data_IF_424324724649
#
_entry.id   IF_424324724649
#
_cell.length_a   1.000
_cell.length_b   1.000
_cell.length_c   1.000
_cell.angle_alpha   90.00
_cell.angle_beta   90.00
_cell.angle_gamma   90.00
#
_symmetry.space_group_name_H-M   'P 1'
#
loop_
_entity.id
_entity.type
_entity.pdbx_description
1 polymer ?
#
# COMPACT_ATOMS: atom_id res chain seq x y z
N UNK A 1 3.81 6.60 -6.83
CA UNK A 1 4.87 6.18 -5.78
C UNK A 1 5.62 7.30 -6.79
N UNK A 2 6.53 8.16 -6.36
CA UNK A 2 7.89 8.99 -7.21
C UNK A 2 8.04 7.59 -7.96
N UNK A 3 8.29 7.83 -9.18
CA UNK A 3 8.83 7.24 -10.02
C UNK A 3 10.10 8.05 -10.18
N UNK A 4 11.48 7.76 -10.57
CA UNK A 4 12.43 8.27 -10.24
C UNK A 4 12.45 9.63 -10.61
N UNK A 5 11.13 9.68 -11.63
CA UNK A 5 11.08 11.29 -12.49
C UNK A 5 10.08 12.33 -11.45
N UNK A 6 9.91 11.81 -10.14
CA UNK A 6 9.46 12.68 -9.35
C UNK A 6 9.68 12.97 -7.81
N UNK A 7 10.64 12.12 -7.65
CA UNK A 7 10.99 12.15 -6.24
C UNK A 7 12.17 12.99 -6.31
N UNK A 8 12.15 14.40 -5.80
CA UNK A 8 12.65 15.34 -5.65
C UNK A 8 14.36 14.93 -5.63
N UNK A 9 14.98 15.35 -6.31
CA UNK A 9 16.95 15.23 -7.10
C UNK A 9 17.99 15.21 -5.88
N UNK A 10 17.46 14.81 -4.19
CA UNK A 10 18.10 14.72 -3.07
C UNK A 10 18.60 13.52 -2.31
N UNK A 11 19.88 12.95 -2.90
CA UNK A 11 20.22 11.48 -2.22
C UNK A 11 20.11 10.21 -3.29
N UNK A 12 20.33 10.76 -4.49
CA UNK A 12 20.51 9.50 -5.79
C UNK A 12 21.85 9.36 -5.94
N UNK A 13 22.98 9.86 -5.08
CA UNK A 13 24.54 9.57 -4.79
C UNK A 13 24.40 8.12 -4.38
N UNK A 14 23.49 7.45 -3.47
CA UNK A 14 23.53 6.96 -2.77
C UNK A 14 22.74 5.59 -3.47
N UNK A 15 21.96 5.83 -4.52
CA UNK A 15 20.75 4.78 -5.19
C UNK A 15 21.54 4.31 -6.22
N UNK A 16 21.63 2.90 -6.65
CA UNK A 16 21.71 2.25 -7.79
C UNK A 16 20.95 2.47 -9.02
N UNK A 17 20.64 2.26 -9.79
CA UNK A 17 19.68 2.56 -10.48
C UNK A 17 20.39 1.90 -12.17
N UNK A 18 19.85 0.86 -12.66
CA UNK A 18 19.58 0.84 -13.92
C UNK A 18 18.45 0.56 -14.71
N UNK A 19 18.92 1.34 -15.87
CA UNK A 19 17.36 0.97 -16.79
C UNK A 19 17.80 0.54 -18.38
N UNK A 20 16.98 -0.46 -18.45
CA UNK A 20 17.16 -1.22 -19.65
C UNK A 20 15.84 -0.97 -20.25
N UNK A 21 16.52 -0.64 -21.73
CA UNK A 21 15.26 -0.07 -23.07
C UNK A 21 15.37 -2.10 -24.04
N UNK A 22 13.85 -2.38 -23.85
CA UNK A 22 13.50 -3.58 -24.50
C UNK A 22 13.08 -3.22 -25.97
N UNK A 23 12.76 -3.66 -26.91
CA UNK A 23 12.33 -3.59 -28.52
C UNK A 23 10.83 -4.03 -28.16
N UNK A 24 10.52 -4.81 -27.27
CA UNK A 24 8.84 -5.18 -27.65
C UNK A 24 8.71 -6.38 -28.48
N UNK A 25 8.05 -6.83 -28.35
CA UNK A 25 7.46 -8.27 -29.42
C UNK A 25 6.19 -7.55 -29.93
N UNK A 26 5.45 -6.63 -29.45
CA UNK A 26 4.28 -6.41 -30.04
C UNK A 26 4.93 -5.00 -30.94
N UNK A 27 6.12 -4.76 -31.18
CA UNK A 27 6.77 -3.29 -31.97
C UNK A 27 6.75 -1.74 -30.92
N UNK A 28 6.69 -2.05 -29.46
CA UNK A 28 6.47 -1.21 -28.99
C UNK A 28 7.63 -1.21 -27.51
N UNK A 29 8.58 -0.36 -27.91
CA UNK A 29 9.81 -0.73 -26.97
C UNK A 29 9.33 -0.44 -25.47
N UNK A 30 9.88 -1.03 -24.26
CA UNK A 30 9.44 -1.09 -23.15
C UNK A 30 10.62 -0.70 -22.54
N UNK A 31 10.74 0.49 -20.81
CA UNK A 31 11.68 0.42 -20.43
C UNK A 31 11.41 -0.58 -18.71
N UNK A 32 12.63 -1.23 -18.39
CA UNK A 32 12.55 -1.59 -17.29
C UNK A 32 13.78 -1.19 -16.18
N UNK A 33 13.20 -0.09 -15.19
CA UNK A 33 13.67 0.09 -14.18
C UNK A 33 13.54 0.21 -13.01
N UNK A 34 15.34 -0.20 -12.64
CA UNK A 34 15.80 -1.02 -11.61
C UNK A 34 16.31 -0.39 -10.44
N UNK A 35 15.47 0.39 -9.68
CA UNK A 35 16.38 0.94 -8.65
C UNK A 35 16.60 0.43 -7.08
N UNK A 36 17.92 0.20 -6.67
CA UNK A 36 18.30 -0.10 -5.56
C UNK A 36 19.06 0.92 -4.62
N UNK A 37 18.53 1.07 -3.40
CA UNK A 37 19.03 1.78 -2.02
C UNK A 37 19.45 0.68 -0.81
N UNK A 38 20.51 0.78 -0.08
CA UNK A 38 20.57 0.17 0.62
C UNK A 38 21.28 1.01 1.93
N UNK A 39 20.79 1.85 2.32
CA UNK A 39 21.59 3.07 3.17
C UNK A 39 20.68 3.44 4.79
N UNK A 40 21.46 3.95 5.78
CA UNK A 40 21.02 3.67 7.18
C UNK A 40 20.13 4.19 7.10
N UNK A 41 19.66 5.77 6.54
CA UNK A 41 18.75 7.13 6.23
C UNK A 41 17.29 5.88 6.10
N UNK A 42 16.91 5.42 4.63
CA UNK A 42 16.21 4.63 4.21
C UNK A 42 16.67 3.71 3.26
N UNK A 43 15.57 2.51 2.75
CA UNK A 43 15.94 1.56 2.18
C UNK A 43 15.11 1.48 1.16
N UNK A 44 15.52 1.03 -0.42
CA UNK A 44 14.74 1.39 -1.46
C UNK A 44 14.59 0.01 -2.51
N UNK A 45 13.87 -1.01 -2.47
CA UNK A 45 13.92 -1.79 -3.54
C UNK A 45 12.92 -1.34 -4.37
N UNK A 46 13.26 -1.37 -5.84
CA UNK A 46 11.95 -1.03 -6.79
C UNK A 46 12.46 -1.34 -8.31
N UNK A 47 11.03 -2.21 -8.43
CA UNK A 47 11.47 -2.77 -10.27
C UNK A 47 10.00 -1.92 -10.84
N UNK A 48 10.33 -1.58 -12.16
CA UNK A 48 9.24 -1.21 -13.05
C UNK A 48 9.31 -1.73 -14.70
N UNK A 49 8.34 -2.18 -15.02
CA UNK A 49 8.62 -2.40 -16.41
C UNK A 49 7.16 -1.80 -16.94
N UNK A 50 7.61 -0.79 -18.23
CA UNK A 50 6.68 0.39 -18.22
C UNK A 50 6.84 0.72 -19.99
N UNK A 51 5.79 0.83 -21.17
CA UNK A 51 6.14 1.53 -22.23
C UNK A 51 7.05 2.93 -22.09
N UNK A 52 7.80 3.17 -23.10
CA UNK A 52 9.23 4.37 -23.42
C UNK A 52 7.67 5.26 -23.92
N UNK A 53 6.94 4.64 -24.63
CA UNK A 53 5.77 5.93 -24.99
C UNK A 53 4.09 4.97 -25.04
N UNK A 54 4.20 5.04 -23.46
CA UNK A 54 2.40 4.74 -23.15
C UNK A 54 1.16 4.89 -24.29
N UNK A 55 1.65 6.54 -24.46
CA UNK A 55 -0.24 6.74 -25.32
C UNK A 55 0.34 6.30 -26.58
N UNK A 56 1.34 6.18 -26.96
CA UNK A 56 1.54 5.53 -28.98
C UNK A 56 1.00 4.04 -28.52
N UNK A 57 1.40 3.46 -27.70
CA UNK A 57 0.55 2.02 -27.46
C UNK A 57 -0.83 2.07 -27.42
N UNK A 58 -0.74 2.71 -26.39
CA UNK A 58 -2.57 3.15 -25.90
C UNK A 58 -3.28 2.99 -26.96
N UNK A 59 -2.91 4.39 -27.88
CA UNK A 59 -3.93 4.65 -29.03
C UNK A 59 -3.85 3.45 -30.25
N UNK A 60 -2.72 2.65 -29.77
CA UNK A 60 -2.93 1.01 -30.90
C UNK A 60 -3.81 0.22 -30.34
N UNK A 61 -4.24 0.24 -29.22
CA UNK A 61 -5.51 -0.99 -28.71
C UNK A 61 -6.80 -0.55 -29.41
N UNK A 62 -7.21 -1.23 -29.03
CA UNK A 62 -8.67 -1.49 -29.81
C UNK A 62 -9.47 -0.81 -28.53
N UNK A 63 -10.29 -0.13 -28.32
CA UNK A 63 -11.20 0.18 -27.27
C UNK A 63 -12.14 -1.00 -27.05
N UNK A 64 -11.86 -1.02 -25.76
CA UNK A 64 -12.59 -2.45 -24.93
C UNK A 64 -12.54 -1.50 -23.54
N UNK A 65 -13.88 -1.52 -23.34
CA UNK A 65 -14.20 -1.80 -21.72
C UNK A 65 -14.26 -3.31 -20.78
N UNK A 66 -13.72 -3.24 -19.80
CA UNK A 66 -13.12 -4.63 -19.10
C UNK A 66 -13.58 -4.17 -18.13
N UNK A 67 -14.18 -6.06 -17.23
CA UNK A 67 -14.80 -5.53 -15.74
C UNK A 67 -13.46 -5.91 -14.77
N UNK A 68 -14.09 -5.58 -13.37
CA UNK A 68 -12.79 -5.68 -12.54
C UNK A 68 -12.62 -7.17 -12.48
N UNK A 69 -13.66 -8.30 -12.79
CA UNK A 69 -12.98 -9.93 -12.53
C UNK A 69 -12.21 -9.96 -13.31
N UNK A 70 -12.60 -9.31 -14.91
CA UNK A 70 -11.42 -9.64 -16.09
C UNK A 70 -10.46 -8.83 -15.60
N UNK A 71 -10.08 -7.84 -15.57
CA UNK A 71 -8.68 -7.03 -14.78
C UNK A 71 -8.00 -8.18 -13.66
N UNK A 72 -8.66 -8.36 -12.86
CA UNK A 72 -8.42 -9.30 -11.35
C UNK A 72 -7.65 -10.87 -12.31
N UNK A 73 -8.54 -11.06 -13.84
CA UNK A 73 -7.79 -12.39 -14.26
C UNK A 73 -6.21 -12.02 -14.59
N UNK A 74 -6.62 -11.13 -15.33
CA UNK A 74 -5.12 -10.54 -16.19
C UNK A 74 -4.28 -10.23 -15.39
N UNK A 75 -4.52 -9.70 -14.00
CA UNK A 75 -3.69 -9.58 -13.09
C UNK A 75 -2.84 -10.53 -12.41
N UNK A 76 -3.58 -11.35 -12.12
CA UNK A 76 -3.44 -12.68 -11.73
C UNK A 76 -2.54 -13.78 -12.17
N UNK A 77 -3.05 -13.81 -13.54
CA UNK A 77 -2.31 -14.74 -14.46
C UNK A 77 -0.62 -13.86 -14.84
N UNK A 78 -0.58 -13.08 -14.72
CA UNK A 78 0.45 -12.09 -14.73
C UNK A 78 1.34 -12.16 -13.66
N UNK A 79 1.34 -11.89 -12.10
CA UNK A 79 1.23 -12.36 -10.63
C UNK A 79 1.92 -14.04 -10.77
N UNK A 80 1.51 -14.71 -11.20
CA UNK A 80 1.69 -16.26 -11.50
C UNK A 80 2.59 -16.37 -12.19
N UNK A 81 2.90 -16.05 -13.32
CA UNK A 81 4.05 -15.81 -14.20
C UNK A 81 5.28 -15.35 -13.88
N UNK A 82 5.25 -14.25 -13.38
CA UNK A 82 6.39 -13.56 -11.93
C UNK A 82 6.85 -14.18 -11.06
N UNK A 83 6.47 -15.31 -10.97
CA UNK A 83 6.83 -16.44 -9.80
C UNK A 83 6.41 -15.48 -8.41
N UNK A 84 5.15 -15.02 -8.26
CA UNK A 84 4.97 -14.46 -7.59
C UNK A 84 3.41 -14.92 -6.71
N UNK A 85 3.19 -16.42 -6.95
CA UNK A 85 1.88 -17.01 -6.53
C UNK A 85 1.41 -16.66 -5.35
N UNK A 86 2.13 -16.50 -4.07
CA UNK A 86 1.82 -16.46 -2.78
C UNK A 86 1.33 -15.15 -2.92
N UNK A 87 1.09 -13.68 -3.70
CA UNK A 87 1.02 -12.94 -3.61
C UNK A 87 -0.56 -12.56 -4.31
N UNK A 88 -1.74 -12.02 -3.57
CA UNK A 88 -2.84 -11.99 -4.09
C UNK A 88 -3.49 -10.68 -4.22
N UNK A 89 -4.15 -10.50 -4.94
CA UNK A 89 -4.89 -9.47 -5.08
C UNK A 89 -6.09 -8.29 -4.03
N UNK A 90 -5.59 -7.30 -3.36
CA UNK A 90 -6.43 -7.02 -2.56
C UNK A 90 -6.46 -5.44 -2.74
N UNK A 91 -6.85 -5.37 -3.53
CA UNK A 91 -7.71 -3.71 -4.03
C UNK A 91 -7.81 -3.11 -5.35
N UNK A 92 -8.08 -2.35 -5.58
CA UNK A 92 -7.97 -1.80 -7.12
C UNK A 92 -8.74 -0.05 -7.04
N UNK A 93 -7.72 0.59 -8.03
CA UNK A 93 -8.74 1.77 -8.32
C UNK A 93 -8.72 1.66 -10.57
N UNK A 94 -10.26 2.92 -10.61
CA UNK A 94 -10.41 2.50 -11.79
C UNK A 94 -11.06 3.67 -12.29
N UNK A 95 -10.47 4.56 -13.29
CA UNK A 95 -9.91 5.71 -13.51
C UNK A 95 -10.97 5.62 -15.30
N UNK A 96 -11.81 6.65 -15.66
CA UNK A 96 -12.46 6.44 -17.00
C UNK A 96 -12.60 8.27 -17.41
N UNK A 97 -10.67 8.55 -18.11
CA UNK A 97 -11.23 9.89 -19.01
C UNK A 97 -11.73 9.41 -20.10
N UNK A 98 -10.61 9.29 -21.19
CA UNK A 98 -10.53 8.85 -22.06
C UNK A 98 -10.62 7.83 -22.74
N UNK A 99 -10.00 6.57 -21.71
CA UNK A 99 -9.77 5.74 -21.75
C UNK A 99 -9.82 4.74 -20.08
N UNK A 100 -10.63 3.28 -20.45
CA UNK A 100 -10.60 3.26 -18.95
C UNK A 100 -9.09 2.75 -18.25
N UNK A 101 -9.09 2.94 -17.21
CA UNK A 101 -7.33 2.59 -16.56
C UNK A 101 -7.45 1.97 -15.53
N UNK A 102 -7.19 0.24 -14.97
CA UNK A 102 -7.44 -0.57 -13.91
C UNK A 102 -5.64 0.11 -13.17
N UNK A 103 -5.84 0.34 -12.20
CA UNK A 103 -4.89 0.30 -10.98
C UNK A 103 -5.11 -1.39 -10.23
N UNK A 104 -4.44 -2.49 -10.52
CA UNK A 104 -4.68 -3.10 -9.33
C UNK A 104 -3.45 -3.54 -8.26
N UNK A 105 -3.74 -3.85 -7.34
CA UNK A 105 -2.84 -3.65 -6.23
C UNK A 105 -2.29 -4.95 -5.35
N UNK A 106 -1.45 -5.37 -5.61
CA UNK A 106 -0.79 -7.23 -4.75
C UNK A 106 -0.37 -7.44 -3.81
N UNK A 107 -0.24 -7.66 -2.45
CA UNK A 107 0.07 -8.07 -1.40
C UNK A 107 0.92 -9.50 -0.77
N UNK A 108 1.67 -9.62 -0.16
CA UNK A 108 2.20 -10.94 -0.22
C UNK A 108 0.96 -11.57 0.82
N UNK A 109 0.86 -12.63 0.55
CA UNK A 109 0.67 -13.66 2.04
C UNK A 109 1.83 -14.88 2.32
N UNK A 110 1.26 -14.81 3.68
CA UNK A 110 2.71 -15.57 4.51
C UNK A 110 1.82 -16.70 4.98
N UNK A 111 1.88 -18.16 5.21
CA UNK A 111 1.11 -19.19 5.94
C UNK A 111 -0.11 -18.81 5.20
N UNK A 112 -0.42 -18.63 3.79
CA UNK A 112 -2.04 -18.11 3.57
C UNK A 112 -3.03 -17.57 4.18
N UNK A 113 -2.07 -16.25 5.18
CA UNK A 113 -2.75 -15.07 5.12
C UNK A 113 -2.10 -13.99 4.85
N UNK A 114 -3.14 -13.36 4.05
CA UNK A 114 -2.67 -11.82 3.10
C UNK A 114 -1.98 -10.54 4.10
N UNK A 115 -1.50 -10.24 3.87
CA UNK A 115 -1.05 -8.99 4.63
C UNK A 115 -1.92 -7.78 4.18
N UNK A 116 -2.48 -7.08 5.20
CA UNK A 116 -3.03 -5.67 4.74
C UNK A 116 -2.24 -4.66 4.23
N UNK A 117 -2.61 -3.69 3.25
CA UNK A 117 -1.71 -2.99 2.17
C UNK A 117 -1.92 -1.83 3.44
N UNK A 118 -0.72 -0.74 3.47
CA UNK A 118 -0.19 -0.09 4.56
C UNK A 118 -0.58 1.10 3.76
N UNK A 119 -0.53 2.64 4.53
CA UNK A 119 -0.40 3.98 3.48
C UNK A 119 1.43 4.33 3.06
N UNK A 120 0.99 5.32 2.43
CA UNK A 120 2.56 5.75 2.45
C UNK A 120 3.50 6.31 3.34
N UNK A 121 4.02 5.03 3.62
CA UNK A 121 5.59 5.31 4.95
C UNK A 121 6.01 6.29 4.98
N UNK A 122 6.17 7.52 5.86
CA UNK A 122 7.29 7.97 5.99
C UNK A 122 8.64 7.67 6.36
N UNK A 123 9.46 7.18 5.19
CA UNK A 123 10.74 6.39 5.59
C UNK A 123 12.46 7.14 5.92
N UNK A 124 11.75 8.77 5.75
CA UNK A 124 12.84 9.78 5.59
C UNK A 124 12.42 9.84 7.26
N UNK A 125 11.56 9.69 8.48
CA UNK A 125 10.85 10.07 9.86
C UNK A 125 12.36 9.68 10.61
N UNK A 126 12.55 11.14 11.19
CA UNK A 126 13.65 11.52 12.58
C UNK A 126 12.85 10.33 13.60
N UNK A 127 11.99 9.60 13.57
CA UNK A 127 11.70 8.66 14.81
C UNK A 127 12.45 7.55 14.71
N UNK A 128 13.52 6.83 15.84
CA UNK A 128 14.18 6.26 16.01
C UNK A 128 13.53 4.73 15.95
N UNK A 129 12.07 4.69 16.00
CA UNK A 129 11.64 3.40 15.65
C UNK A 129 10.43 3.45 14.51
N UNK A 130 11.03 4.33 13.86
CA UNK A 130 9.87 4.59 12.46
C UNK A 130 10.97 3.51 11.17
N UNK A 131 10.09 2.68 10.74
CA UNK A 131 10.32 1.99 9.69
C UNK A 131 11.24 2.97 8.26
N UNK A 132 12.05 2.15 7.81
CA UNK A 132 12.74 3.35 6.92
C UNK A 132 12.81 2.20 5.42
N UNK A 133 11.92 1.43 5.39
CA UNK A 133 11.47 0.87 4.26
C UNK A 133 9.91 0.99 4.10
N UNK A 134 9.73 1.05 2.49
CA UNK A 134 8.14 0.96 1.83
C UNK A 134 7.50 -0.24 2.18
N UNK A 135 6.27 -0.31 2.32
CA UNK A 135 5.50 -1.47 2.42
C UNK A 135 5.42 -2.27 0.87
N UNK A 136 5.61 -3.82 0.73
CA UNK A 136 5.86 -4.24 0.05
C UNK A 136 4.42 -4.52 -0.83
N UNK A 137 4.25 -4.15 -2.06
CA UNK A 137 3.28 -4.44 -3.47
C UNK A 137 3.87 -4.42 -4.15
N UNK A 138 2.76 -5.27 -5.09
CA UNK A 138 2.53 -5.49 -6.62
C UNK A 138 1.91 -4.48 -7.42
N UNK A 139 1.84 -3.96 -8.32
CA UNK A 139 0.94 -2.32 -9.50
C UNK A 139 1.52 -2.92 -10.02
N UNK A 140 -0.40 -3.32 -11.01
CA UNK A 140 -0.45 -3.30 -11.91
C UNK A 140 -1.11 -2.01 -12.83
N UNK A 141 -0.95 -2.14 -13.75
CA UNK A 141 -1.26 -0.77 -14.98
C UNK A 141 -2.02 -1.65 -15.76
N UNK A 142 -3.88 -1.47 -16.14
CA UNK A 142 -4.31 -2.14 -17.21
C UNK A 142 -5.01 -1.71 -18.18
N UNK A 143 -4.95 -1.23 -18.94
CA UNK A 143 -5.97 0.14 -20.21
C UNK A 143 -6.60 -0.82 -21.32
N UNK A 144 -7.70 -1.02 -21.19
CA UNK A 144 -8.07 -1.46 -22.26
C UNK A 144 -7.97 -3.03 -22.53
N UNK A 145 -7.88 -3.57 -21.25
CA UNK A 145 -7.50 -5.21 -21.09
C UNK A 145 -6.42 -5.58 -21.41
N UNK A 146 -5.19 -4.93 -21.35
CA UNK A 146 -3.59 -4.54 -21.90
C UNK A 146 -3.28 -4.10 -20.74
N UNK A 147 -2.13 -5.27 -20.17
CA UNK A 147 -1.40 -4.47 -18.86
C UNK A 147 -0.17 -3.32 -19.48
N UNK A 148 -0.48 -1.78 -19.34
CA UNK A 148 0.51 -1.43 -19.61
C UNK A 148 1.73 -0.94 -18.27
N UNK A 149 1.79 -1.07 -17.61
CA UNK A 149 2.46 -0.79 -16.38
C UNK A 149 2.86 -1.98 -15.08
N UNK A 150 3.99 -2.76 -14.71
CA UNK A 150 3.77 -3.42 -13.71
C UNK A 150 5.28 -2.96 -12.70
N UNK A 151 5.12 -2.95 -11.60
CA UNK A 151 5.55 -2.36 -10.29
C UNK A 151 5.79 -3.29 -9.69
N UNK A 152 6.90 -3.49 -8.75
CA UNK A 152 6.57 -4.24 -7.67
C UNK A 152 7.89 -3.19 -6.60
N UNK A 153 7.42 -3.21 -5.31
CA UNK A 153 7.97 -2.23 -4.34
C UNK A 153 8.40 -3.04 -3.24
N UNK A 154 9.39 -2.23 -2.78
CA UNK A 154 10.36 -3.33 -1.22
C UNK A 154 10.09 -4.32 -1.02
N UNK A 155 10.09 -5.56 -2.29
CA UNK A 155 10.09 -7.50 -1.89
C UNK A 155 10.81 -7.32 -0.68
N UNK A 156 10.43 -8.40 0.08
CA UNK A 156 11.42 -8.82 1.27
C UNK A 156 11.45 -10.33 1.53
N UNK A 157 12.28 -10.80 1.82
CA UNK A 157 12.66 -12.16 2.19
C UNK A 157 12.51 -12.71 3.45
N UNK A 158 11.75 -13.84 3.24
CA UNK A 158 11.15 -14.59 4.71
C UNK A 158 12.44 -15.03 5.00
N UNK A 159 13.16 -14.45 6.09
CA UNK A 159 14.57 -14.90 7.00
C UNK A 159 13.98 -16.12 8.25
N UNK A 160 12.76 -15.83 8.72
CA UNK A 160 12.47 -16.98 9.53
C UNK A 160 11.10 -16.51 10.19
N UNK A 161 10.29 -17.76 10.84
CA UNK A 161 8.96 -18.06 11.04
C UNK A 161 9.04 -17.99 12.76
N UNK A 162 8.61 -16.93 13.34
CA UNK A 162 8.46 -16.81 14.82
C UNK A 162 7.70 -17.82 15.69
N UNK A 163 6.65 -17.48 15.11
CA UNK A 163 5.49 -18.92 15.16
C UNK A 163 4.41 -18.70 14.49
N UNK A 164 4.24 -20.05 13.65
CA UNK A 164 3.11 -19.89 12.63
C UNK A 164 1.82 -20.25 12.99
N UNK A 165 1.73 -20.40 14.62
CA UNK A 165 0.52 -20.91 14.97
C UNK A 165 0.63 -19.74 16.65
N UNK A 166 -0.12 -18.32 16.44
CA UNK A 166 0.45 -17.20 17.48
C UNK A 166 -1.41 -16.93 17.58
N UNK A 167 -1.90 -17.27 18.80
CA UNK A 167 -3.05 -16.86 19.48
C UNK A 167 -3.09 -15.13 19.84
N UNK A 168 -3.99 -15.44 19.01
CA UNK A 168 -4.70 -13.80 19.23
C UNK A 168 -5.30 -13.41 19.96
N UNK A 169 -5.79 -12.21 20.31
CA UNK A 169 -6.55 -11.87 21.52
C UNK A 169 -8.06 -11.99 20.74
N UNK A 170 -9.12 -11.91 22.23
CA UNK A 170 -10.86 -11.84 21.11
C UNK A 170 -11.18 -10.72 20.68
N UNK A 171 -11.67 -11.00 19.98
CA UNK A 171 -11.95 -9.49 18.92
C UNK A 171 -13.17 -8.53 19.98
N UNK A 172 -13.48 -9.34 21.48
CA UNK A 172 -13.69 -7.93 22.39
C UNK A 172 -12.78 -7.20 22.86
N UNK A 173 -11.56 -7.54 22.91
CA UNK A 173 -10.02 -7.02 23.69
C UNK A 173 -10.01 -5.78 22.59
N UNK A 174 -9.47 -6.32 21.14
CA UNK A 174 -9.66 -5.80 20.15
C UNK A 174 -10.51 -4.61 19.90
N UNK A 175 -11.98 -4.46 20.24
CA UNK A 175 -12.62 -3.89 19.80
C UNK A 175 -12.44 -2.81 21.03
N UNK A 176 -12.52 -3.10 22.74
CA UNK A 176 -12.20 -2.20 23.74
C UNK A 176 -10.81 -1.09 23.43
N UNK A 177 -9.66 -1.69 23.16
CA UNK A 177 -8.98 -1.23 22.02
C UNK A 177 -8.75 -0.48 21.26
N UNK A 178 -9.79 -0.64 20.28
CA UNK A 178 -10.07 0.44 19.22
C UNK A 178 -11.23 1.54 19.91
N UNK A 179 -11.95 0.86 20.77
CA UNK A 179 -12.97 2.47 21.01
C UNK A 179 -12.14 2.96 22.42
N UNK A 180 -10.98 3.03 23.33
CA UNK A 180 -10.27 3.55 23.87
C UNK A 180 -9.18 4.77 23.02
N UNK A 181 -8.58 3.93 21.85
CA UNK A 181 -8.09 4.29 20.92
C UNK A 181 -9.10 6.10 20.01
N UNK A 182 -9.93 5.65 19.39
CA UNK A 182 -10.96 6.26 19.10
C UNK A 182 -11.41 7.49 20.03
N UNK A 183 -11.42 7.23 20.80
CA UNK A 183 -12.06 8.50 21.85
C UNK A 183 -10.86 9.27 21.98
N UNK A 184 -9.13 9.04 22.41
CA UNK A 184 -8.10 9.41 22.77
C UNK A 184 -7.82 10.51 21.57
N UNK A 185 -7.84 9.73 20.20
CA UNK A 185 -7.25 10.25 19.13
C UNK A 185 -7.80 11.32 17.98
N UNK A 186 -9.17 10.66 18.04
CA UNK A 186 -10.23 11.07 17.04
C UNK A 186 -11.53 12.43 17.71
N UNK A 187 -10.97 13.24 17.61
CA UNK A 187 -11.99 14.47 18.60
C UNK A 187 -11.95 15.32 17.44
N UNK A 188 -13.16 16.25 17.59
CA UNK A 188 -13.25 17.45 16.37
C UNK A 188 -11.60 18.39 15.70
N UNK A 189 -11.26 18.81 16.37
CA UNK A 189 -10.10 19.53 16.59
C UNK A 189 -8.74 18.55 15.95
N UNK A 190 -8.78 17.56 16.13
CA UNK A 190 -7.87 16.08 15.41
C UNK A 190 -8.45 16.02 13.91
N UNK A 191 -9.42 16.40 13.68
CA UNK A 191 -9.83 15.56 12.06
C UNK A 191 -10.47 17.00 11.35
N UNK A 192 -10.88 17.57 11.85
CA UNK A 192 -11.52 19.26 11.53
C UNK A 192 -10.59 19.89 11.51
N UNK A 193 -9.85 21.11 10.79
CA UNK A 193 -9.08 22.18 11.04
C UNK A 193 -9.20 22.98 12.08
N UNK A 194 -8.91 23.26 12.92
CA UNK A 194 -9.31 24.10 14.23
C UNK A 194 -9.12 25.28 14.23
N UNK A 195 -8.48 25.89 12.56
CA UNK A 195 -8.78 27.13 12.50
C UNK A 195 -10.34 27.61 11.44
N UNK A 196 -10.98 26.56 11.68
CA UNK A 196 -11.89 26.70 10.78
C UNK A 196 -13.34 27.10 11.33
N UNK A 197 -14.08 28.21 11.70
CA UNK A 197 -14.87 29.34 12.33
C UNK A 197 -16.13 28.10 12.38
N UNK A 198 -16.54 28.67 14.07
CA UNK A 198 -17.60 27.33 14.57
C UNK A 198 -17.53 26.29 14.17
N UNK A 199 -16.42 25.67 14.40
CA UNK A 199 -16.13 24.14 14.62
C UNK A 199 -16.63 23.25 15.73
N UNK A 200 -16.81 24.33 17.13
CA UNK A 200 -17.44 23.88 18.48
C UNK A 200 -18.95 23.38 17.76
N UNK A 201 -19.49 24.06 17.01
CA UNK A 201 -20.44 24.05 16.74
C UNK A 201 -21.39 22.66 15.52
N UNK A 202 -20.86 22.41 14.90
CA UNK A 202 -20.47 21.61 13.92
C UNK A 202 -20.29 20.31 14.34
N UNK A 203 -21.34 19.48 13.76
CA UNK A 203 -21.36 17.94 14.32
C UNK A 203 -20.91 17.22 13.63
N UNK A 204 -20.12 15.54 14.28
CA UNK A 204 -18.92 15.04 13.74
C UNK A 204 -19.40 13.62 14.27
N UNK A 205 -19.57 12.85 13.39
CA UNK A 205 -20.04 11.61 13.55
C UNK A 205 -18.65 10.30 12.77
N UNK A 206 -17.82 9.49 13.10
CA UNK A 206 -17.34 8.41 12.90
C UNK A 206 -18.33 7.00 12.62
N UNK A 207 -18.48 6.41 11.44
CA UNK A 207 -19.02 5.23 10.85
C UNK A 207 -17.70 4.38 10.42
N UNK A 208 -17.55 3.37 11.48
CA UNK A 208 -16.90 2.26 10.56
C UNK A 208 -17.54 1.39 9.69
N UNK A 209 -17.47 1.54 9.04
CA UNK A 209 -18.02 1.00 7.13
C UNK A 209 -17.75 -0.77 7.42
N UNK A 210 -16.48 -0.95 7.90
CA UNK A 210 -15.41 -2.02 7.43
C UNK A 210 -14.10 -2.56 8.47
N UNK A 211 -14.57 -3.82 8.70
CA UNK A 211 -13.35 -3.95 9.34
C UNK A 211 -12.55 -5.46 8.90
N UNK A 212 -10.92 -4.68 8.81
CA UNK A 212 -10.25 -6.36 8.29
C UNK A 212 -9.32 -7.16 9.34
N UNK A 213 -9.38 -8.41 9.13
CA UNK A 213 -7.95 -9.14 9.69
C UNK A 213 -7.10 -9.64 8.79
N UNK A 214 -5.76 -9.92 8.67
CA UNK A 214 -4.77 -9.86 8.05
C UNK A 214 -3.65 -9.77 8.85
N UNK A 215 -2.56 -9.71 8.03
CA UNK A 215 -0.90 -9.08 8.43
C UNK A 215 -0.47 -8.47 8.35
N UNK A 216 0.22 -7.46 8.79
CA UNK A 216 0.96 -6.75 9.06
C UNK A 216 2.30 -6.34 8.70
N UNK A 217 3.07 -5.32 8.55
CA UNK A 217 4.44 -5.58 8.73
C UNK A 217 4.87 -4.21 9.68
N UNK A 218 5.72 -4.78 10.85
CA UNK A 218 6.13 -3.56 11.60
C UNK A 218 7.97 -3.91 11.74
N UNK A 219 8.18 -2.60 12.11
CA UNK A 219 9.47 -2.43 12.46
C UNK A 219 9.85 -3.19 13.96
N UNK A 220 10.82 -3.61 13.90
CA UNK A 220 11.13 -5.10 14.95
C UNK A 220 12.41 -3.56 15.85
N UNK A 221 11.45 -3.53 17.44
CA UNK A 221 11.88 -2.53 18.23
C UNK A 221 13.98 -2.48 18.52
N UNK A 222 14.16 -3.63 18.09
CA UNK A 222 16.01 -3.92 18.86
C UNK A 222 16.50 -4.09 17.33
N UNK A 223 15.62 -4.12 16.60
CA UNK A 223 17.09 -4.51 15.34
C UNK A 223 16.34 -4.24 13.99
N UNK A 224 17.46 -3.10 13.46
CA UNK A 224 17.65 -2.40 12.17
C UNK A 224 17.14 -3.06 10.64
N UNK A 225 17.77 -4.16 10.69
CA UNK A 225 17.53 -4.45 9.48
C UNK A 225 16.34 -5.41 9.08
N UNK A 226 15.63 -6.00 9.99
CA UNK A 226 14.57 -6.90 10.49
C UNK A 226 13.20 -5.97 10.21
N UNK A 227 12.35 -6.77 9.98
CA UNK A 227 11.11 -6.20 10.25
C UNK A 227 9.80 -7.05 10.93
N UNK A 228 9.16 -7.54 11.57
CA UNK A 228 8.03 -8.39 12.10
C UNK A 228 6.89 -8.40 11.11
N UNK A 229 6.25 -9.29 10.91
CA UNK A 229 5.11 -9.50 10.02
C UNK A 229 4.29 -10.07 11.00
N UNK A 230 2.87 -9.33 11.88
CA UNK A 230 2.38 -9.60 12.52
C UNK A 230 0.36 -9.17 12.27
N UNK A 231 -0.01 -10.64 12.87
CA UNK A 231 -1.42 -10.36 13.13
C UNK A 231 -1.99 -9.47 13.11
N UNK A 232 -3.18 -8.60 12.62
CA UNK A 232 -3.73 -7.38 13.14
C UNK A 232 -5.47 -7.37 12.24
N UNK A 233 -5.82 -6.38 13.33
CA UNK A 233 -7.26 -5.94 13.24
C UNK A 233 -7.06 -4.18 12.59
N UNK A 234 -7.83 -4.40 11.20
CA UNK A 234 -8.12 -2.26 11.15
C UNK A 234 -9.68 -2.16 10.70
N UNK A 235 -8.97 -1.29 11.14
CA UNK A 235 -11.03 -0.53 11.48
C UNK A 235 -10.97 0.24 10.13
N UNK A 236 -11.52 0.64 9.48
CA UNK A 236 -12.34 1.47 8.32
C UNK A 236 -13.39 2.21 8.52
N UNK A 237 -13.76 3.24 7.88
CA UNK A 237 -15.00 3.83 7.72
C UNK A 237 -15.26 5.51 7.49
N UNK A 238 -15.90 6.29 7.16
CA UNK A 238 -15.78 7.68 7.06
C UNK A 238 -16.30 8.41 8.19
N UNK A 239 -15.91 9.67 7.97
CA UNK A 239 -16.07 10.88 9.29
C UNK A 239 -17.19 11.81 8.03
N UNK A 240 -18.52 11.50 9.17
CA UNK A 240 -19.25 13.05 8.81
C UNK A 240 -19.34 13.61 9.58
N UNK A 241 -19.31 15.11 8.84
CA UNK A 241 -19.21 16.32 9.44
C UNK A 241 -20.40 16.97 9.07
N UNK A 242 -20.96 17.93 9.70
CA UNK A 242 -21.96 18.29 9.61
C UNK A 242 -23.22 17.65 7.64
N UNK A 243 -23.34 16.64 8.22
CA UNK A 243 -23.90 15.73 7.42
C UNK A 243 -22.82 15.70 6.18
N UNK A 244 -22.11 16.17 5.97
CA UNK A 244 -20.67 15.73 5.01
C UNK A 244 -19.97 14.86 5.25
N UNK A 245 -20.15 13.62 4.31
CA UNK A 245 -19.55 12.26 4.50
C UNK A 245 -18.32 12.47 3.60
N UNK A 246 -17.11 12.52 4.14
CA UNK A 246 -16.05 12.34 3.89
C UNK A 246 -15.26 10.75 3.27
N UNK A 247 -14.43 11.07 2.37
CA UNK A 247 -14.02 9.61 1.92
C UNK A 247 -13.58 8.32 2.97
N UNK A 248 -13.83 7.44 3.00
CA UNK A 248 -13.15 5.94 3.21
C UNK A 248 -11.51 6.50 3.81
N UNK A 249 -11.38 5.84 4.85
CA UNK A 249 -9.99 6.14 5.26
C UNK A 249 -10.16 4.75 6.62
N UNK A 250 -9.10 4.44 6.91
CA UNK A 250 -8.73 3.54 8.04
C UNK A 250 -8.15 4.26 9.12
N UNK A 251 -8.99 4.21 10.64
CA UNK A 251 -8.77 5.05 11.63
C UNK A 251 -7.58 4.43 12.38
N UNK A 252 -7.97 2.84 12.69
CA UNK A 252 -7.31 2.57 13.41
C UNK A 252 -6.63 0.92 13.20
N UNK A 253 -5.27 0.58 13.47
CA UNK A 253 -4.96 -0.43 13.57
C UNK A 253 -4.46 -1.46 14.75
N UNK A 254 -4.55 -2.46 14.95
CA UNK A 254 -3.94 -2.91 16.34
C UNK A 254 -3.48 -4.04 16.07
N UNK A 255 -2.40 -4.71 16.73
CA UNK A 255 -1.61 -5.33 16.63
C UNK A 255 -2.40 -6.38 17.31
N UNK A 256 -2.82 -7.87 16.74
CA UNK A 256 -3.60 -8.93 17.56
C UNK A 256 -3.42 -9.46 18.12
N UNK A 257 -1.71 -8.97 18.61
CA UNK A 257 -0.83 -9.89 19.67
C UNK A 257 -1.44 -9.66 20.98
N UNK A 258 -0.99 -8.21 21.11
CA UNK A 258 -0.53 -7.79 22.33
C UNK A 258 -1.73 -6.28 22.70
N UNK A 259 -2.68 -5.98 21.78
CA UNK A 259 -3.81 -4.90 21.66
C UNK A 259 -2.99 -3.73 21.78
N UNK A 260 -2.10 -3.38 21.23
CA UNK A 260 -1.20 -2.18 20.82
C UNK A 260 -1.77 -1.29 19.71
N UNK A 261 -1.80 -0.26 19.23
CA UNK A 261 -2.04 0.41 18.21
C UNK A 261 -0.90 0.57 17.52
N UNK A 262 -0.99 0.55 16.07
CA UNK A 262 0.29 0.63 14.80
C UNK A 262 0.06 1.95 14.66
N UNK A 263 1.17 2.60 14.62
CA UNK A 263 1.09 3.90 13.53
C UNK A 263 1.74 3.33 12.33
N UNK A 264 0.76 3.30 11.25
CA UNK A 264 0.78 2.61 10.02
C UNK A 264 1.81 3.85 9.32
N UNK A 265 1.89 4.60 10.06
CA UNK A 265 2.93 5.98 8.69
C UNK A 265 4.23 5.88 9.10
N UNK A 266 4.72 5.30 10.69
CA UNK A 266 5.58 4.97 10.79
C UNK A 266 6.46 3.64 11.12
N UNK A 267 4.66 2.75 10.99
CA UNK A 267 5.37 1.74 10.65
C UNK A 267 5.38 0.69 12.11
N UNK A 268 5.30 1.08 12.97
CA UNK A 268 5.71 0.40 14.36
C UNK A 268 4.44 0.82 15.39
#
# INVERSE_FOLDING_TARGET
MPSAGEAGYEGLEKTNQLIAKTDGADGFPRILDITNRDEEDYRLNYLSCYYEKEEDFVSSLPDREITKDEAVEIGDQLVEKLGFSDWKFYDYTVVKHTEQVFSLFYTPAYEGVQTLRGPMINVKSDDLYAANYYYSEIRIGITNGSVTSVELVSPMDVVKIENPDVETLPFEEIYQAFKNQMQAQFTKTTIIDPEIPGIDEMEMEIRITKIRQGLFRIKEKNNQDDFLVVPVWSFYGTAVVDGSTWTEQEFVMINALDGSVIDTNLGY
#
